data_IF_130448651692
#
_entry.id   IF_130448651692
#
_cell.length_a   1.000
_cell.length_b   1.000
_cell.length_c   1.000
_cell.angle_alpha   90.00
_cell.angle_beta   90.00
_cell.angle_gamma   90.00
#
_symmetry.space_group_name_H-M   'P 1'
#
loop_
_entity.id
_entity.type
_entity.pdbx_description
1 polymer ?
#
# COMPACT_ATOMS: atom_id res chain seq x y z
N UNK A 1 8.43 17.84 10.07
CA UNK A 1 7.86 17.12 10.80
C UNK A 1 6.08 16.83 10.97
N UNK A 2 5.17 17.72 10.39
CA UNK A 2 3.96 18.13 10.56
C UNK A 2 2.72 16.76 10.77
N UNK A 3 2.63 16.53 11.72
CA UNK A 3 1.78 15.56 12.09
C UNK A 3 0.82 16.69 12.42
N UNK A 4 -0.39 16.59 11.24
CA UNK A 4 -1.80 16.90 12.22
C UNK A 4 -2.31 16.27 12.54
N UNK A 5 -2.83 16.47 14.07
CA UNK A 5 -3.09 15.32 15.00
C UNK A 5 -2.37 14.06 15.37
N UNK A 6 -2.63 13.56 16.53
CA UNK A 6 -2.17 12.45 17.30
C UNK A 6 -3.06 11.68 16.80
N UNK A 7 -4.57 11.80 16.37
CA UNK A 7 -5.08 10.53 15.78
C UNK A 7 -4.33 10.09 14.42
N UNK A 8 -4.16 10.89 13.49
CA UNK A 8 -3.53 10.80 12.75
C UNK A 8 -2.32 9.89 12.34
N UNK A 9 -1.48 10.22 13.26
CA UNK A 9 -0.28 9.60 13.66
C UNK A 9 -0.35 8.01 13.97
N UNK A 10 -1.41 7.98 15.41
CA UNK A 10 -1.57 6.70 15.81
C UNK A 10 -2.43 5.88 14.46
N UNK A 11 -3.35 6.12 13.66
CA UNK A 11 -3.77 5.73 12.53
C UNK A 11 -2.90 4.73 11.22
N UNK A 12 -1.74 6.19 10.93
CA UNK A 12 -0.72 5.85 10.58
C UNK A 12 -0.04 4.51 10.90
N UNK A 13 0.30 4.76 12.58
CA UNK A 13 1.12 3.64 13.43
C UNK A 13 0.53 2.70 12.60
N UNK A 14 -0.40 2.50 12.92
CA UNK A 14 -1.02 1.00 13.41
C UNK A 14 -1.52 0.05 11.70
N UNK A 15 -1.78 0.97 11.07
CA UNK A 15 -1.67 0.79 9.35
C UNK A 15 0.05 0.39 8.67
N UNK A 16 1.10 1.12 9.69
CA UNK A 16 2.33 0.86 9.07
C UNK A 16 2.72 -0.81 10.00
N UNK A 17 2.46 -1.03 10.91
CA UNK A 17 2.40 -1.88 11.50
C UNK A 17 1.67 -3.53 10.98
N UNK A 18 0.54 -3.18 10.59
CA UNK A 18 -0.58 -4.16 9.66
C UNK A 18 0.02 -4.64 8.31
N UNK A 19 0.32 -3.59 7.96
CA UNK A 19 0.78 -3.80 6.68
C UNK A 19 2.64 -3.50 5.85
N UNK A 20 3.18 -2.57 6.91
CA UNK A 20 4.43 -2.49 6.87
C UNK A 20 5.46 -3.73 7.10
N UNK A 21 5.11 -3.88 8.55
CA UNK A 21 5.97 -4.85 9.13
C UNK A 21 6.01 -6.11 7.97
N UNK A 22 4.74 -6.83 7.86
CA UNK A 22 5.25 -8.09 7.41
C UNK A 22 5.28 -7.83 5.67
N UNK A 23 5.57 -6.67 5.25
CA UNK A 23 6.31 -6.30 3.86
C UNK A 23 7.29 -6.59 4.04
N UNK A 24 7.61 -5.84 5.22
CA UNK A 24 9.18 -5.58 5.49
C UNK A 24 9.99 -6.71 5.58
N UNK A 25 9.43 -7.70 6.09
CA UNK A 25 9.55 -9.22 6.41
C UNK A 25 9.75 -9.97 5.25
N UNK A 26 8.96 -9.65 4.21
CA UNK A 26 8.55 -10.36 2.83
C UNK A 26 9.43 -9.90 1.82
N UNK A 27 9.97 -8.63 1.57
CA UNK A 27 11.02 -8.10 0.86
C UNK A 27 12.49 -7.99 1.43
N UNK A 28 12.40 -7.63 2.47
CA UNK A 28 13.98 -7.30 2.79
C UNK A 28 14.11 -5.92 3.25
N UNK A 29 15.36 -5.52 3.67
CA UNK A 29 15.57 -4.09 4.05
C UNK A 29 15.55 -3.09 2.62
N UNK A 30 16.27 -4.11 1.81
CA UNK A 30 17.17 -3.13 1.32
C UNK A 30 15.67 -2.55 -0.39
N UNK A 31 15.10 -4.29 -0.37
CA UNK A 31 13.62 -3.69 -1.20
C UNK A 31 12.78 -3.12 -0.57
N UNK A 32 12.44 -3.37 0.60
CA UNK A 32 11.16 -2.55 1.49
C UNK A 32 11.46 -0.75 1.37
N UNK A 33 13.01 -0.60 1.53
CA UNK A 33 13.54 1.07 1.58
C UNK A 33 13.12 1.08 0.11
N UNK A 34 13.77 0.66 -0.82
CA UNK A 34 12.71 0.92 -2.61
C UNK A 34 11.84 1.10 -2.76
N UNK A 35 10.90 0.28 -2.57
CA UNK A 35 9.35 -0.14 -2.39
C UNK A 35 8.58 1.09 -2.23
N UNK A 36 8.85 1.63 -0.46
CA UNK A 36 8.22 2.65 0.16
C UNK A 36 8.87 3.67 -0.73
N UNK A 37 9.73 4.24 -1.00
CA UNK A 37 10.56 5.50 -1.71
C UNK A 37 9.62 5.33 -3.22
N UNK A 38 9.47 4.14 -4.03
CA UNK A 38 8.65 4.29 -4.97
C UNK A 38 7.13 4.52 -5.30
N UNK A 39 6.43 4.34 -3.67
CA UNK A 39 5.10 4.43 -3.29
C UNK A 39 4.95 5.89 -3.16
N UNK A 40 5.79 6.14 -2.50
CA UNK A 40 5.79 7.49 -1.89
C UNK A 40 6.08 8.57 -3.04
N UNK A 41 6.94 8.54 -3.88
CA UNK A 41 6.88 9.62 -5.23
C UNK A 41 6.04 9.09 -5.93
N UNK A 42 5.04 8.00 -5.77
CA UNK A 42 3.75 7.93 -7.07
C UNK A 42 2.84 8.66 -6.14
N UNK A 43 2.72 8.43 -4.48
CA UNK A 43 1.16 9.41 -3.98
C UNK A 43 1.47 10.73 -3.96
N UNK A 44 3.37 11.47 -3.87
CA UNK A 44 3.32 12.89 -4.42
C UNK A 44 3.02 13.46 -5.83
N UNK A 45 3.58 12.61 -6.71
CA UNK A 45 3.07 12.85 -8.44
C UNK A 45 2.14 13.25 -8.63
N UNK A 46 1.07 11.67 -8.34
CA UNK A 46 -0.65 12.03 -8.20
C UNK A 46 -0.71 13.22 -7.79
N UNK A 47 -0.64 13.68 -6.58
CA UNK A 47 -1.01 15.09 -5.94
C UNK A 47 -0.92 15.70 -6.54
N UNK A 48 0.20 15.94 -6.94
CA UNK A 48 0.82 17.39 -7.99
C UNK A 48 0.16 17.46 -9.15
N UNK A 49 -0.11 16.43 -9.82
CA UNK A 49 -1.18 16.39 -11.17
C UNK A 49 -2.71 17.12 -11.27
N UNK A 50 -3.19 16.73 -9.45
CA UNK A 50 -4.65 17.25 -9.69
C UNK A 50 -4.32 18.47 -8.70
N UNK A 51 -3.20 19.23 -8.17
CA UNK A 51 -3.15 20.24 -7.50
C UNK A 51 -2.08 21.43 -7.59
N UNK A 52 -1.44 21.06 -9.10
CA UNK A 52 -0.76 21.60 -9.98
C UNK A 52 -0.92 23.62 -9.61
N UNK A 53 0.06 23.79 -9.28
CA UNK A 53 -0.21 25.08 -8.73
C UNK A 53 -0.77 26.09 -7.16
N UNK A 54 -1.52 24.80 -6.26
CA UNK A 54 -1.37 25.34 -5.06
C UNK A 54 -0.49 24.71 -3.95
N UNK A 55 -0.62 25.60 -3.12
CA UNK A 55 0.74 25.36 -2.22
C UNK A 55 -0.06 24.81 -1.11
N UNK A 56 -0.47 23.31 -1.34
CA UNK A 56 -1.18 22.98 -0.42
C UNK A 56 0.08 21.52 0.51
N UNK A 57 0.51 21.75 1.72
CA UNK A 57 1.36 21.00 2.51
C UNK A 57 0.87 19.10 2.35
N UNK A 58 1.42 18.36 0.98
CA UNK A 58 1.56 16.91 1.17
C UNK A 58 1.99 16.37 2.66
N UNK A 59 1.45 15.81 3.22
CA UNK A 59 2.11 15.25 4.37
C UNK A 59 2.15 13.22 4.02
N UNK A 60 3.28 13.35 3.83
CA UNK A 60 3.36 12.09 2.92
C UNK A 60 3.47 10.65 3.51
N UNK A 61 3.25 10.45 4.83
CA UNK A 61 3.64 9.40 5.21
C UNK A 61 2.59 7.93 5.16
N UNK A 62 1.21 8.17 4.52
CA UNK A 62 -0.22 7.28 4.32
C UNK A 62 0.00 7.59 2.75
N UNK A 63 0.81 8.25 1.51
CA UNK A 63 0.81 8.17 0.31
C UNK A 63 1.62 6.43 0.59
N UNK A 64 2.39 6.17 1.28
CA UNK A 64 3.60 4.99 0.84
C UNK A 64 2.66 4.00 1.69
N UNK A 65 1.73 4.16 2.97
CA UNK A 65 1.32 2.84 3.72
C UNK A 65 -0.04 2.42 2.63
N UNK A 66 -0.69 4.08 2.03
CA UNK A 66 -1.35 3.34 0.81
C UNK A 66 -0.79 2.50 0.01
N UNK A 67 0.41 2.51 -0.66
CA UNK A 67 1.35 1.44 -1.23
C UNK A 67 1.27 0.16 -0.54
N UNK A 68 1.42 0.19 0.58
CA UNK A 68 1.86 -1.25 0.90
C UNK A 68 0.75 -2.03 1.31
N UNK A 69 -0.91 -1.23 1.77
CA UNK A 69 -2.11 -1.50 1.08
C UNK A 69 -2.45 -2.39 0.05
N UNK A 70 -1.72 -1.43 -1.09
CA UNK A 70 -2.04 -1.80 -2.51
C UNK A 70 -1.18 -3.20 -2.94
N UNK A 71 -0.06 -3.29 -2.34
CA UNK A 71 0.81 -4.90 -2.05
C UNK A 71 0.15 -5.49 -1.57
N UNK A 72 -0.26 -5.37 -0.21
CA UNK A 72 -0.90 -7.01 0.09
C UNK A 72 -2.67 -7.57 -0.51
N UNK A 73 -3.21 -6.18 -0.85
CA UNK A 73 -4.39 -6.69 -1.79
C UNK A 73 -3.46 -7.31 -2.95
N UNK A 74 -2.52 -7.58 -3.40
CA UNK A 74 -1.91 -8.25 -4.28
C UNK A 74 -1.56 -9.60 -3.98
N UNK A 75 -1.35 -10.08 -2.58
CA UNK A 75 -1.07 -11.43 -1.76
C UNK A 75 -2.29 -11.90 -0.62
N UNK A 76 -3.21 -11.05 -1.33
CA UNK A 76 -4.75 -11.33 -1.28
C UNK A 76 -4.58 -11.05 1.04
N UNK A 77 -4.24 -10.50 1.02
CA UNK A 77 -3.53 -10.82 2.25
C UNK A 77 -3.72 -12.10 3.32
N UNK A 78 -3.13 -12.86 2.92
CA UNK A 78 -2.49 -13.87 3.03
C UNK A 78 -0.83 -13.99 3.87
N UNK A 79 -1.18 -14.56 5.28
CA UNK A 79 -0.07 -14.37 6.65
C UNK A 79 0.64 -15.32 6.46
N UNK A 80 1.66 -15.66 6.63
CA UNK A 80 2.11 -17.06 6.82
C UNK A 80 2.93 -16.68 8.77
N UNK A 81 2.80 -17.53 9.32
CA UNK A 81 3.34 -17.49 10.39
C UNK A 81 4.51 -18.84 10.71
N UNK A 82 5.33 -19.11 9.41
CA UNK A 82 6.37 -19.89 9.50
C UNK A 82 7.44 -19.63 10.15
N UNK A 83 8.03 -18.47 10.49
CA UNK A 83 9.03 -17.76 10.44
C UNK A 83 8.78 -17.17 11.91
N UNK A 84 9.91 -16.20 12.68
CA UNK A 84 9.75 -15.58 13.98
C UNK A 84 8.49 -14.07 13.37
N UNK A 85 8.55 -13.67 12.51
CA UNK A 85 8.01 -12.88 12.63
C UNK A 85 6.61 -12.97 11.33
N UNK A 86 5.44 -12.30 11.18
CA UNK A 86 4.04 -12.70 10.09
C UNK A 86 5.14 -11.86 8.96
N UNK A 87 4.16 -12.34 7.95
CA UNK A 87 5.15 -12.08 6.58
C UNK A 87 4.05 -12.26 5.64
N UNK A 88 3.80 -11.78 4.72
CA UNK A 88 2.94 -12.00 3.48
C UNK A 88 3.49 -13.77 3.10
N UNK A 89 2.43 -14.31 2.45
CA UNK A 89 2.39 -15.62 1.93
C UNK A 89 2.14 -15.95 0.85
N UNK A 90 2.42 -16.90 0.35
CA UNK A 90 2.00 -17.38 -1.29
C UNK A 90 2.34 -16.38 -2.51
N UNK A 91 2.20 -16.75 -3.45
CA UNK A 91 2.67 -15.90 -5.19
C UNK A 91 1.24 -15.23 -5.03
N UNK A 92 1.75 -13.84 -5.07
CA UNK A 92 1.34 -12.69 -6.10
C UNK A 92 -0.17 -13.12 -6.69
N UNK A 93 -1.13 -12.86 -6.21
CA UNK A 93 -2.43 -13.14 -7.38
C UNK A 93 -2.14 -12.55 -8.74
N UNK A 94 -3.27 -13.11 -9.28
CA UNK A 94 -3.10 -12.72 -10.56
C UNK A 94 -4.60 -11.01 -10.78
N UNK A 95 -4.48 -10.35 -11.53
CA UNK A 95 -5.99 -9.35 -11.32
C UNK A 95 -7.35 -10.30 -11.33
N UNK A 96 -7.19 -10.85 -12.46
CA UNK A 96 -8.85 -11.67 -11.93
C UNK A 96 -9.12 -12.66 -10.83
N UNK A 97 -7.99 -13.16 -10.25
CA UNK A 97 -7.47 -13.44 -8.80
C UNK A 97 -8.01 -12.79 -7.57
N UNK A 98 -7.44 -11.28 -7.55
CA UNK A 98 -8.07 -10.54 -6.96
C UNK A 98 -9.20 -9.18 -7.43
N UNK A 99 -9.92 -9.45 -8.54
CA UNK A 99 -11.10 -9.44 -8.59
C UNK A 99 -12.25 -10.48 -8.40
N UNK A 100 -12.16 -11.84 -8.30
CA UNK A 100 -12.76 -12.74 -7.79
C UNK A 100 -12.66 -12.70 -6.00
N UNK A 101 -11.60 -12.45 -5.24
CA UNK A 101 -11.47 -12.39 -3.88
C UNK A 101 -12.95 -11.38 -3.24
N UNK A 102 -13.11 -11.90 -2.85
CA UNK A 102 -14.35 -11.48 -2.07
C UNK A 102 -13.70 -10.46 -0.92
N UNK A 103 -12.36 -10.85 0.04
CA UNK A 103 -11.87 -10.34 0.98
C UNK A 103 -10.85 -8.64 0.34
N UNK A 104 -10.22 -9.19 -0.51
CA UNK A 104 -9.45 -7.94 -1.21
C UNK A 104 -10.71 -6.92 -1.84
N UNK A 105 -11.76 -7.35 -2.46
CA UNK A 105 -13.02 -6.42 -3.05
C UNK A 105 -13.86 -5.48 -1.43
N UNK A 106 -14.07 -6.31 -0.72
CA UNK A 106 -14.06 -5.77 0.81
C UNK A 106 -13.38 -4.74 1.15
N UNK A 107 -11.95 -4.95 1.41
CA UNK A 107 -11.10 -3.79 1.69
C UNK A 107 -11.24 -2.74 0.57
N UNK A 108 -10.73 -3.10 -0.51
CA UNK A 108 -11.12 -1.99 -1.42
C UNK A 108 -12.25 -1.11 -1.56
N UNK A 109 -13.49 -1.67 -1.16
CA UNK A 109 -14.68 -0.83 -1.07
C UNK A 109 -14.77 -0.03 0.43
N UNK A 110 -14.32 -0.97 1.36
CA UNK A 110 -13.90 -0.26 3.15
C UNK A 110 -12.83 0.86 2.66
N UNK A 111 -12.05 0.73 2.49
CA UNK A 111 -10.55 1.31 2.10
C UNK A 111 -11.16 2.73 0.58
N UNK A 112 -11.57 2.60 0.34
CA UNK A 112 -12.05 3.82 -0.70
C UNK A 112 -13.21 4.54 -0.08
N UNK A 113 -13.98 4.05 0.17
CA UNK A 113 -15.13 4.95 1.04
C UNK A 113 -14.72 5.27 2.47
N UNK A 114 -14.08 5.27 2.78
CA UNK A 114 -12.97 5.60 3.94
C UNK A 114 -12.60 7.12 3.08
N UNK A 115 -11.89 6.93 2.56
CA UNK A 115 -10.98 8.09 1.69
C UNK A 115 -11.79 9.03 1.52
N UNK A 116 -12.81 8.64 0.56
CA UNK A 116 -14.10 9.54 0.12
C UNK A 116 -14.34 10.32 1.06
N UNK A 117 -14.68 9.63 2.09
CA UNK A 117 -15.44 10.17 3.45
C UNK A 117 -14.48 11.60 3.80
N UNK A 118 -13.37 11.31 4.05
CA UNK A 118 -12.44 11.89 4.74
C UNK A 118 -11.59 13.10 3.49
N UNK A 119 -11.44 12.86 2.52
CA UNK A 119 -11.48 13.28 1.30
C UNK A 119 -12.47 14.72 1.09
N UNK A 120 -13.59 14.69 1.04
CA UNK A 120 -14.69 15.38 1.01
C UNK A 120 -14.99 16.42 2.14
N UNK A 121 -14.08 16.10 3.20
CA UNK A 121 -13.99 16.76 4.75
C UNK A 121 -14.99 16.52 5.51
N UNK A 122 -16.46 15.22 5.38
CA UNK A 122 -16.82 15.08 6.31
C UNK A 122 -16.56 14.59 7.62
N UNK A 123 -15.51 14.15 7.96
CA UNK A 123 -14.81 13.98 8.88
C UNK A 123 -14.38 15.05 9.80
N UNK A 124 -14.93 16.21 9.94
CA UNK A 124 -14.77 17.61 10.89
C UNK A 124 -12.93 17.55 11.17
N UNK A 125 -12.05 17.11 10.07
CA UNK A 125 -10.86 17.78 9.73
C UNK A 125 -10.18 18.24 8.66
N UNK A 126 -8.74 18.46 8.67
CA UNK A 126 -8.58 18.87 7.39
C UNK A 126 -9.01 18.12 6.21
N UNK A 127 -9.40 18.37 5.33
CA UNK A 127 -9.26 17.43 4.09
C UNK A 127 -7.78 16.65 3.85
N UNK A 128 -8.31 15.44 3.45
CA UNK A 128 -6.90 14.65 3.14
C UNK A 128 -6.96 14.46 2.00
N UNK A 129 -5.64 14.56 1.52
CA UNK A 129 -5.28 14.65 -0.37
C UNK A 129 -5.58 12.89 -0.38
N UNK A 130 -7.04 12.24 -0.71
CA UNK A 130 -7.05 11.14 -1.13
C UNK A 130 -6.42 11.00 -2.54
N UNK A 131 -5.78 11.87 -3.25
CA UNK A 131 -5.42 11.24 -4.41
C UNK A 131 -3.71 11.18 -4.24
N UNK A 132 -3.50 11.32 -3.28
CA UNK A 132 -2.15 10.84 -3.14
C UNK A 132 -2.05 9.58 -2.13
N UNK A 133 -3.50 9.25 -1.80
CA UNK A 133 -3.69 7.68 -1.26
C UNK A 133 -3.58 6.80 -2.13
N UNK A 134 -4.78 7.42 -3.48
CA UNK A 134 -4.84 6.36 -4.74
C UNK A 134 -3.34 6.38 -5.43
N UNK A 135 -2.49 6.92 -5.79
CA UNK A 135 -0.97 7.13 -6.48
C UNK A 135 -0.40 6.09 -5.36
N UNK A 136 -0.37 6.22 -4.25
CA UNK A 136 0.46 5.46 -3.46
C UNK A 136 0.16 3.77 -3.40
N UNK A 137 -1.23 3.86 -3.20
CA UNK A 137 -2.33 2.40 -3.40
C UNK A 137 -1.55 1.59 -5.09
N UNK A 138 -1.76 2.47 -6.07
CA UNK A 138 -2.01 1.71 -7.71
C UNK A 138 -0.43 1.53 -7.88
N UNK A 139 0.43 2.45 -7.11
CA UNK A 139 1.82 2.49 -7.06
C UNK A 139 2.12 0.67 -6.72
N UNK A 140 1.71 0.22 -5.42
CA UNK A 140 1.84 -0.74 -4.53
C UNK A 140 1.67 -1.67 -5.34
N UNK A 141 0.05 -1.49 -5.59
CA UNK A 141 -0.87 -2.54 -6.25
C UNK A 141 -0.21 -2.93 -7.69
N UNK A 142 0.36 -2.17 -8.72
CA UNK A 142 0.98 -2.68 -9.96
C UNK A 142 2.49 -3.07 -10.01
N UNK A 143 3.35 -2.35 -8.84
CA UNK A 143 4.83 -2.60 -8.99
C UNK A 143 5.29 -3.51 -8.08
N UNK A 144 4.57 -4.21 -6.94
CA UNK A 144 5.06 -5.13 -6.07
C UNK A 144 5.94 -6.37 -6.93
N UNK A 145 5.51 -6.61 -7.38
CA UNK A 145 6.16 -7.80 -8.22
C UNK A 145 7.42 -7.76 -9.06
N UNK A 146 7.36 -6.51 -8.82
CA UNK A 146 9.48 -5.45 -9.30
C UNK A 146 10.34 -6.14 -7.79
N UNK A 147 9.93 -5.85 -6.70
CA UNK A 147 10.35 -5.79 -5.48
C UNK A 147 10.30 -7.39 -4.86
N UNK A 148 8.97 -7.92 -5.61
CA UNK A 148 8.91 -9.49 -4.37
C UNK A 148 9.80 -10.66 -4.92
N UNK A 149 10.89 -10.89 -4.17
CA UNK A 149 12.21 -11.67 -4.74
C UNK A 149 11.35 -12.98 -5.07
N UNK A 150 10.47 -13.73 -5.16
CA UNK A 150 9.62 -15.12 -5.43
C UNK A 150 8.97 -14.81 -6.32
N UNK A 151 8.71 -13.22 -7.04
CA UNK A 151 8.57 -13.42 -8.12
C UNK A 151 8.86 -14.02 -9.53
N UNK A 152 10.51 -13.70 -9.39
CA UNK A 152 11.57 -14.02 -9.99
C UNK A 152 11.64 -15.91 -10.34
N UNK A 153 11.04 -16.29 -9.39
CA UNK A 153 12.08 -17.78 -9.36
C UNK A 153 11.03 -18.49 -9.76
N UNK A 154 9.48 -17.74 -9.90
CA UNK A 154 8.74 -18.46 -10.79
C UNK A 154 8.95 -18.93 -12.33
N UNK A 155 9.69 -17.78 -12.73
CA UNK A 155 9.74 -17.86 -13.98
C UNK A 155 10.93 -19.62 -14.84
N UNK A 156 12.13 -19.73 -13.34
CA UNK A 156 13.23 -20.33 -14.69
C UNK A 156 12.52 -21.80 -13.38
N UNK A 157 11.37 -22.26 -13.10
CA UNK A 157 11.15 -23.74 -13.18
C UNK A 157 10.37 -24.51 -14.10
N UNK A 158 11.39 -24.32 -15.04
CA UNK A 158 10.63 -25.24 -16.45
C UNK A 158 11.39 -26.81 -16.34
N UNK A 159 10.53 -27.60 -15.90
CA UNK A 159 11.04 -28.98 -16.53
C UNK A 159 11.14 -30.04 -14.97
N UNK A 160 10.04 -30.64 -15.08
CA UNK A 160 10.13 -32.45 -14.42
C UNK A 160 9.05 -32.22 -13.30
N UNK A 161 8.38 -32.81 -13.32
CA UNK A 161 7.55 -34.19 -12.67
C UNK A 161 6.67 -34.77 -13.84
#
# INVERSE_FOLDING_TARGET
LLHGSWAHLLVNSVWLAAFGSPLAVRLGNARFLAFWLVTSLAAVALHHVFHAGEMIPVIGASGAISGMMGAAARFGFGMSAAGRRRSFAGRLLTFREVLASRTVLTFLGVWFAINLVTGLGFAGGPSIAWEAHVGGFLAGFLLIGLFDPLSGASASGNGRF
#
